data_IF_068298767913
#
_entry.id   IF_068298767913
#
_cell.length_a   1.000
_cell.length_b   1.000
_cell.length_c   1.000
_cell.angle_alpha   90.00
_cell.angle_beta   90.00
_cell.angle_gamma   90.00
#
_symmetry.space_group_name_H-M   'P 1'
#
loop_
_entity.id
_entity.type
_entity.pdbx_description
1 polymer ?
#
# COMPACT_ATOMS: atom_id res chain seq x y z
N UNK A 1 -0.82 18.58 5.49
CA UNK A 1 -1.68 17.25 4.90
C UNK A 1 -2.51 16.63 5.72
N UNK A 2 -3.40 17.20 5.77
CA UNK A 2 -4.55 16.32 6.82
C UNK A 2 -4.60 14.81 7.02
N UNK A 3 -4.17 14.49 8.47
CA UNK A 3 -3.58 13.29 8.43
C UNK A 3 -4.87 11.73 8.97
N UNK A 4 -6.12 12.59 8.60
CA UNK A 4 -7.01 12.00 8.52
C UNK A 4 -7.44 11.37 7.19
N UNK A 5 -7.44 12.06 6.18
CA UNK A 5 -7.30 11.89 4.63
C UNK A 5 -6.13 11.06 4.22
N UNK A 6 -5.31 11.34 5.22
CA UNK A 6 -3.98 10.41 4.04
C UNK A 6 -4.04 8.72 4.95
N UNK A 7 -4.69 8.71 6.11
CA UNK A 7 -4.44 7.66 6.94
C UNK A 7 -5.47 7.30 6.09
N UNK A 8 -6.80 7.34 5.77
CA UNK A 8 -7.64 6.95 4.95
C UNK A 8 -7.05 5.96 3.69
N UNK A 9 -6.72 7.23 2.82
CA UNK A 9 -5.98 6.53 1.58
C UNK A 9 -4.84 5.19 1.52
N UNK A 10 -3.83 5.38 2.91
CA UNK A 10 -2.71 4.52 3.31
C UNK A 10 -4.05 2.96 3.17
N UNK A 11 -5.16 3.12 4.16
CA UNK A 11 -5.92 2.29 4.72
C UNK A 11 -6.68 1.02 3.31
N UNK A 12 -7.31 2.22 2.36
CA UNK A 12 -8.01 1.91 1.14
C UNK A 12 -6.64 1.12 0.26
N UNK A 13 -5.56 1.77 -0.43
CA UNK A 13 -4.78 0.98 -0.65
C UNK A 13 -4.19 -0.16 -0.52
N UNK A 14 -3.58 0.03 1.24
CA UNK A 14 -3.54 -1.16 1.46
C UNK A 14 -4.22 -2.55 1.96
N UNK A 15 -5.57 -2.01 1.77
CA UNK A 15 -6.63 -3.30 1.88
C UNK A 15 -6.47 -4.24 0.40
N UNK A 16 -6.39 -3.53 -0.58
CA UNK A 16 -6.46 -3.36 -1.88
C UNK A 16 -5.10 -4.59 -2.52
N UNK A 17 -3.79 -3.92 -1.88
CA UNK A 17 -2.61 -4.74 -2.01
C UNK A 17 -2.59 -6.07 -1.24
N UNK A 18 -3.75 -6.00 0.10
CA UNK A 18 -3.35 -6.88 1.14
C UNK A 18 -4.11 -8.19 0.30
N UNK A 19 -5.45 -7.72 -0.57
CA UNK A 19 -6.11 -8.65 -0.68
C UNK A 19 -5.96 -9.72 -2.05
N UNK A 20 -4.78 -9.02 -2.46
CA UNK A 20 -4.44 -9.51 -3.54
C UNK A 20 -2.70 -10.57 -3.37
N UNK A 21 -2.07 -10.19 -1.95
CA UNK A 21 -1.28 -11.25 -1.27
C UNK A 21 -1.19 -12.04 0.06
N UNK A 22 -2.30 -11.43 0.35
CA UNK A 22 -2.96 -12.65 1.91
C UNK A 22 -4.04 -12.29 2.16
N UNK A 23 -5.18 -12.95 1.15
CA UNK A 23 -5.90 -12.27 1.76
C UNK A 23 -6.47 -13.04 3.00
N UNK A 24 -6.01 -14.03 3.05
CA UNK A 24 -6.63 -14.31 4.68
C UNK A 24 -6.27 -12.96 6.16
N UNK A 25 -5.79 -12.55 5.58
CA UNK A 25 -5.71 -11.31 6.83
C UNK A 25 -6.24 -10.43 6.68
N UNK A 26 -7.10 -9.81 5.37
CA UNK A 26 -8.76 -9.35 5.52
C UNK A 26 -9.20 -9.04 6.77
N UNK A 27 -9.81 -10.19 7.18
CA UNK A 27 -10.41 -10.13 8.40
C UNK A 27 -10.21 -8.98 9.53
N UNK A 28 -8.55 -9.54 9.65
CA UNK A 28 -7.67 -8.92 10.56
C UNK A 28 -6.85 -7.51 10.71
N UNK A 29 -7.48 -7.16 9.05
CA UNK A 29 -7.00 -5.85 8.52
C UNK A 29 -7.08 -4.61 8.95
N UNK A 30 -8.61 -4.32 9.83
CA UNK A 30 -8.92 -3.19 10.20
C UNK A 30 -8.62 -3.14 11.65
N UNK A 31 -8.05 -4.26 12.33
CA UNK A 31 -7.48 -4.09 13.84
C UNK A 31 -5.95 -3.78 13.95
N UNK A 32 -5.45 -4.60 12.68
CA UNK A 32 -3.75 -4.73 12.30
C UNK A 32 -3.45 -3.13 11.96
N UNK A 33 -4.72 -2.09 11.34
CA UNK A 33 -4.10 -0.94 10.50
C UNK A 33 -4.33 0.19 11.41
N UNK A 34 -5.35 -0.44 12.91
CA UNK A 34 -5.68 0.84 13.75
C UNK A 34 -4.17 0.25 14.71
N UNK A 35 -4.09 -0.69 14.91
CA UNK A 35 -2.50 -0.38 16.05
C UNK A 35 -1.47 -0.23 15.19
N UNK A 36 -1.07 -0.12 13.74
CA UNK A 36 -0.38 0.19 13.07
C UNK A 36 0.08 1.80 12.76
N UNK A 37 -1.39 2.29 12.99
CA UNK A 37 -1.45 3.86 13.03
C UNK A 37 -1.07 4.39 14.17
N UNK A 38 -1.40 3.61 15.23
CA UNK A 38 -1.24 4.23 16.74
C UNK A 38 0.33 4.33 16.90
N UNK A 39 1.41 2.70 16.74
CA UNK A 39 2.82 2.95 16.89
C UNK A 39 2.76 1.62 15.80
N UNK A 40 3.48 2.80 14.69
CA UNK A 40 4.06 1.71 13.17
C UNK A 40 5.21 0.93 13.65
N UNK A 41 5.90 1.47 15.11
CA UNK A 41 7.16 0.44 15.02
C UNK A 41 6.93 -0.54 15.78
N UNK A 42 5.90 0.06 16.91
CA UNK A 42 5.55 -1.46 17.72
C UNK A 42 4.47 -2.39 16.64
N UNK A 43 3.78 -2.34 16.11
CA UNK A 43 3.17 -3.27 15.07
C UNK A 43 3.93 -3.60 13.95
N UNK A 44 5.10 -3.40 13.79
CA UNK A 44 6.16 -3.67 12.85
C UNK A 44 6.92 -4.90 13.72
N UNK A 45 7.18 -5.30 14.97
CA UNK A 45 8.43 -5.97 15.54
C UNK A 45 6.79 -6.98 16.06
N UNK A 46 5.92 -6.69 16.77
CA UNK A 46 5.01 -7.28 16.69
C UNK A 46 4.86 -8.71 15.59
N UNK A 47 4.48 -8.05 14.60
CA UNK A 47 4.67 -8.71 13.05
C UNK A 47 5.43 -9.98 12.94
N UNK A 48 6.61 -9.41 13.49
CA UNK A 48 7.99 -10.40 13.09
C UNK A 48 8.10 -11.49 14.24
N UNK A 49 7.53 -11.16 15.28
CA UNK A 49 7.87 -11.92 16.67
C UNK A 49 6.76 -13.12 16.67
N UNK A 50 5.94 -13.39 15.84
CA UNK A 50 4.55 -13.91 15.90
C UNK A 50 3.96 -13.96 17.39
N UNK A 51 4.28 -12.74 17.71
CA UNK A 51 3.57 -12.49 19.13
C UNK A 51 2.31 -11.48 19.28
N UNK A 52 1.92 -11.47 17.89
CA UNK A 52 0.56 -11.07 17.59
C UNK A 52 -0.49 -12.28 18.17
N UNK A 53 -0.17 -12.61 19.31
CA UNK A 53 -1.52 -14.07 19.41
C UNK A 53 -2.90 -13.20 19.98
N UNK A 54 -3.48 -13.51 18.75
CA UNK A 54 -4.69 -13.60 18.53
C UNK A 54 -4.49 -14.67 17.58
N UNK A 55 -5.03 -15.82 18.80
CA UNK A 55 -4.95 -17.17 18.47
C UNK A 55 -5.42 -17.73 17.27
N UNK A 56 -5.42 -17.64 16.59
CA UNK A 56 -6.00 -18.47 14.75
C UNK A 56 -4.73 -19.02 14.14
N UNK A 57 -4.63 -20.40 13.88
CA UNK A 57 -3.25 -20.76 13.74
C UNK A 57 -3.28 -21.08 12.07
N UNK A 58 -2.60 -21.57 10.94
CA UNK A 58 -1.41 -22.58 12.17
C UNK A 58 -0.40 -21.95 10.86
N UNK A 59 0.06 -21.21 11.17
CA UNK A 59 1.77 -21.00 11.02
C UNK A 59 2.18 -19.71 12.32
N UNK A 60 2.83 -20.10 13.34
CA UNK A 60 3.60 -19.51 14.15
C UNK A 60 4.84 -19.20 13.38
N UNK A 61 5.16 -19.57 12.55
CA UNK A 61 6.47 -18.53 11.50
C UNK A 61 5.72 -17.89 10.52
N UNK A 62 4.77 -17.81 9.78
CA UNK A 62 4.37 -16.68 9.22
C UNK A 62 4.45 -15.12 9.33
N UNK A 63 5.08 -14.41 8.78
CA UNK A 63 4.91 -12.91 9.18
C UNK A 63 3.75 -12.32 8.43
N UNK A 64 3.15 -11.47 9.23
CA UNK A 64 2.22 -10.94 9.18
C UNK A 64 2.08 -9.68 7.76
N UNK A 65 1.67 -9.46 6.62
CA UNK A 65 1.72 -9.01 5.45
C UNK A 65 1.41 -7.46 5.63
N UNK A 66 0.27 -7.33 6.57
CA UNK A 66 -0.62 -6.22 6.84
C UNK A 66 0.37 -5.01 7.45
N UNK A 67 1.00 -5.07 8.23
CA UNK A 67 1.64 -4.23 8.93
C UNK A 67 3.07 -3.56 7.81
N UNK A 68 3.38 -4.67 7.21
CA UNK A 68 4.09 -4.52 6.30
C UNK A 68 4.02 -3.76 4.61
N UNK A 69 2.33 -4.06 4.56
CA UNK A 69 1.91 -2.93 3.05
C UNK A 69 1.68 -2.28 3.51
N UNK A 70 1.22 -1.56 5.18
CA UNK A 70 0.92 -0.22 5.49
C UNK A 70 2.10 0.82 5.97
N UNK A 71 3.30 0.04 6.04
CA UNK A 71 4.68 0.83 5.64
C UNK A 71 5.18 1.35 4.39
N UNK A 72 5.12 0.15 3.12
CA UNK A 72 5.52 0.42 2.03
C UNK A 72 4.21 1.03 1.73
N UNK A 73 3.01 1.11 1.67
CA UNK A 73 2.13 2.20 1.14
C UNK A 73 2.19 3.36 1.67
N UNK A 74 2.50 3.81 3.07
CA UNK A 74 3.15 5.14 3.55
C UNK A 74 4.31 6.25 3.10
N UNK A 75 5.58 5.16 2.62
CA UNK A 75 6.27 5.62 2.18
C UNK A 75 6.56 5.78 0.70
N UNK A 76 5.16 5.31 -0.41
CA UNK A 76 5.25 5.87 -1.62
C UNK A 76 4.35 7.22 -1.63
N UNK A 77 3.41 7.62 -0.87
CA UNK A 77 2.93 8.36 -0.39
C UNK A 77 3.06 9.90 -0.94
N UNK A 78 4.77 10.33 -0.21
CA UNK A 78 5.65 11.33 -0.47
C UNK A 78 6.05 11.04 -2.36
N UNK A 79 6.32 10.22 -2.66
CA UNK A 79 6.69 10.12 -4.04
C UNK A 79 5.47 10.46 -4.95
N UNK A 80 4.25 9.63 -4.64
CA UNK A 80 2.94 9.67 -5.56
C UNK A 80 2.80 11.28 -5.27
N UNK A 81 2.85 11.52 -4.33
CA UNK A 81 2.34 13.42 -3.97
C UNK A 81 3.23 14.45 -5.08
N UNK A 82 4.68 13.93 -4.98
CA UNK A 82 5.53 14.83 -6.26
C UNK A 82 5.00 14.48 -7.38
N UNK A 83 4.40 13.09 -7.83
CA UNK A 83 3.97 12.87 -9.27
C UNK A 83 3.18 13.84 -9.51
N UNK A 84 1.89 13.76 -8.41
CA UNK A 84 0.77 14.56 -8.68
C UNK A 84 1.32 15.85 -8.93
N UNK A 85 1.74 16.62 -8.29
CA UNK A 85 2.24 17.63 -7.98
C UNK A 85 2.68 18.08 -9.27
N UNK A 86 3.52 17.53 -10.17
CA UNK A 86 4.36 17.62 -11.32
C UNK A 86 3.08 17.34 -12.61
N UNK A 87 2.28 16.30 -11.87
CA UNK A 87 1.38 16.42 -12.86
C UNK A 87 -0.36 17.44 -13.23
N UNK A 88 -0.24 18.74 -12.45
CA UNK A 88 -1.26 19.52 -12.67
C UNK A 88 -0.20 21.09 -11.72
N UNK A 89 0.30 22.02 -12.71
CA UNK A 89 1.02 22.94 -11.85
C UNK A 89 -0.35 23.70 -10.79
N UNK A 90 -1.25 23.14 -10.62
CA UNK A 90 -2.12 24.45 -9.62
C UNK A 90 -2.76 23.24 -8.59
N UNK A 91 -2.01 22.66 -8.15
CA UNK A 91 -2.85 21.15 -6.91
C UNK A 91 -1.86 21.74 -5.65
N UNK A 92 -2.77 22.13 -4.76
CA UNK A 92 -2.14 22.54 -3.24
C UNK A 92 -2.65 21.64 -2.11
N UNK A 93 -2.10 21.13 -1.61
CA UNK A 93 -2.79 20.76 0.00
C UNK A 93 -3.48 19.39 -0.19
N UNK A 94 -4.98 19.47 0.01
CA UNK A 94 -6.14 18.58 0.57
C UNK A 94 -6.21 18.14 -0.84
N UNK A 95 -6.08 18.90 -2.20
CA UNK A 95 -6.17 18.06 -3.25
C UNK A 95 -5.20 17.26 -3.59
N UNK A 96 -3.60 17.04 -3.13
CA UNK A 96 -2.89 16.00 -3.53
C UNK A 96 -3.54 14.85 -3.52
N UNK A 97 -3.72 14.58 -1.89
CA UNK A 97 -3.98 13.19 -1.30
C UNK A 97 -5.60 12.82 -1.84
N UNK A 98 -6.58 13.43 -2.96
CA UNK A 98 -7.41 13.11 -3.91
C UNK A 98 -7.05 13.25 -5.11
N UNK A 99 -5.62 13.71 -5.80
CA UNK A 99 -5.10 13.04 -6.85
C UNK A 99 -4.31 11.69 -6.61
N UNK A 100 -3.51 11.69 -5.87
CA UNK A 100 -2.85 10.55 -5.59
C UNK A 100 -3.59 9.55 -5.06
N UNK A 101 -5.19 9.81 -4.70
CA UNK A 101 -5.98 8.43 -4.41
C UNK A 101 -6.86 8.30 -5.73
N UNK A 102 -7.07 9.39 -6.85
CA UNK A 102 -6.62 9.24 -8.27
C UNK A 102 -6.44 8.15 -9.10
N UNK A 103 -4.95 7.93 -8.81
CA UNK A 103 -4.06 7.40 -9.59
C UNK A 103 -3.87 5.97 -9.06
N UNK A 104 -4.30 5.53 -8.00
CA UNK A 104 -5.19 4.11 -7.60
C UNK A 104 -6.42 4.27 -8.44
N UNK A 105 -6.88 2.75 -8.62
CA UNK A 105 -8.32 2.41 -9.26
C UNK A 105 -9.26 2.43 -8.86
N UNK A 106 -8.81 3.06 -7.22
CA UNK A 106 -9.92 2.30 -6.13
C UNK A 106 -11.39 3.59 -5.97
N UNK A 107 -12.17 3.20 -7.24
CA UNK A 107 -13.06 3.68 -7.05
C UNK A 107 -14.31 3.70 -7.96
N UNK A 108 -13.66 4.33 -9.42
CA UNK A 108 -14.76 3.85 -10.80
C UNK A 108 -14.54 2.25 -11.11
N UNK A 109 -15.62 2.08 -10.61
CA UNK A 109 -16.43 0.56 -11.17
C UNK A 109 -17.09 0.73 -12.45
N UNK A 110 -16.94 2.40 -12.80
CA UNK A 110 -17.82 2.81 -13.97
C UNK A 110 -16.47 3.32 -15.00
N UNK A 111 -14.72 2.86 -14.60
CA UNK A 111 -13.94 3.47 -15.45
C UNK A 111 -13.82 2.34 -16.68
N UNK A 112 -13.82 2.71 -17.86
CA UNK A 112 -13.36 2.39 -18.78
C UNK A 112 -12.79 1.57 -18.90
N UNK A 113 -12.42 -0.32 -19.24
CA UNK A 113 -10.91 -1.33 -19.04
C UNK A 113 -9.81 -0.53 -20.05
N UNK A 114 -10.07 0.29 -20.84
CA UNK A 114 -9.09 0.83 -21.63
C UNK A 114 -9.11 2.48 -21.01
N UNK A 115 -9.37 2.60 -19.86
CA UNK A 115 -8.32 3.94 -19.97
C UNK A 115 -7.02 3.89 -19.55
N UNK A 116 -6.50 4.90 -19.67
CA UNK A 116 -4.83 4.39 -20.27
C UNK A 116 -4.64 4.49 -18.43
N UNK A 117 -3.04 3.83 -18.40
CA UNK A 117 -2.71 3.82 -17.03
C UNK A 117 -2.69 5.30 -16.41
N UNK A 118 -2.86 5.79 -15.32
CA UNK A 118 -2.73 6.99 -14.88
C UNK A 118 -1.29 7.39 -14.37
N UNK A 119 -0.31 6.58 -14.45
CA UNK A 119 1.38 6.49 -14.37
C UNK A 119 1.76 6.06 -15.63
N UNK A 120 3.13 6.86 -15.95
CA UNK A 120 3.95 6.02 -17.23
C UNK A 120 4.73 5.18 -16.85
N UNK A 121 4.74 4.30 -17.78
CA UNK A 121 5.94 3.33 -17.71
C UNK A 121 6.75 3.33 -16.68
N UNK A 122 7.73 4.70 -16.87
CA UNK A 122 8.92 4.83 -16.03
C UNK A 122 8.92 5.14 -14.50
N UNK A 123 7.11 5.82 -13.65
CA UNK A 123 6.49 5.92 -12.70
C UNK A 123 6.58 4.59 -12.38
N UNK A 124 6.06 3.80 -12.92
CA UNK A 124 5.58 2.36 -12.34
C UNK A 124 6.97 1.58 -12.22
N UNK A 125 8.04 1.55 -13.00
CA UNK A 125 9.64 1.82 -12.37
C UNK A 125 10.19 1.58 -11.74
N UNK A 126 9.65 3.19 -11.48
CA UNK A 126 10.53 3.92 -9.89
C UNK A 126 9.46 3.72 -8.75
N UNK A 127 7.81 3.45 -8.74
CA UNK A 127 7.09 2.67 -7.62
C UNK A 127 7.60 1.36 -7.28
N UNK A 128 7.58 0.30 -8.72
CA UNK A 128 8.38 -0.73 -8.00
C UNK A 128 9.92 -0.87 -7.32
N UNK A 129 10.97 0.01 -7.81
CA UNK A 129 11.98 -0.12 -7.30
C UNK A 129 12.23 0.52 -5.93
N UNK A 130 10.59 1.78 -5.52
CA UNK A 130 11.20 1.80 -4.25
C UNK A 130 10.51 0.65 -3.04
N UNK A 131 9.41 0.24 -3.73
CA UNK A 131 8.78 -1.21 -2.74
C UNK A 131 9.94 -1.94 -2.45
N UNK A 132 11.23 -2.50 -4.07
CA UNK A 132 11.85 -3.62 -3.78
C UNK A 132 12.86 -2.75 -2.74
N UNK A 133 13.22 -2.03 -2.67
CA UNK A 133 14.21 -1.19 -1.59
C UNK A 133 13.58 -1.31 -0.63
N UNK A 134 12.37 -0.93 0.31
CA UNK A 134 11.31 -1.34 1.05
C UNK A 134 11.45 -2.28 1.68
N UNK A 135 11.75 -3.31 0.63
CA UNK A 135 11.97 -4.56 1.24
C UNK A 135 12.92 -4.83 1.83
N UNK A 136 14.10 -4.28 1.08
CA UNK A 136 15.57 -4.93 1.49
C UNK A 136 15.60 -4.35 2.76
N UNK A 137 15.64 -3.04 3.15
CA UNK A 137 15.28 -2.33 4.58
C UNK A 137 14.69 -3.21 5.42
N UNK A 138 13.44 -3.39 5.04
CA UNK A 138 12.54 -4.28 6.17
C UNK A 138 13.12 -6.01 6.84
N UNK A 139 14.17 -6.32 5.61
CA UNK A 139 14.87 -7.73 5.70
C UNK A 139 13.87 -8.62 5.44
N UNK A 140 12.48 -8.11 4.28
CA UNK A 140 11.89 -8.73 3.79
C UNK A 140 12.93 -9.90 2.79
N UNK A 141 12.10 -11.10 2.29
CA UNK A 141 12.61 -12.42 1.28
C UNK A 141 12.80 -11.53 0.01
N UNK A 142 13.85 -11.57 -0.92
CA UNK A 142 13.34 -11.10 -1.90
C UNK A 142 12.41 -11.58 -2.97
N UNK A 143 12.05 -12.78 -3.24
CA UNK A 143 10.48 -12.92 -3.92
C UNK A 143 9.50 -12.56 -3.00
N UNK A 144 9.36 -12.45 -1.86
CA UNK A 144 7.89 -11.52 -0.95
C UNK A 144 8.26 -10.25 -1.19
N UNK A 145 9.42 -9.29 -1.38
CA UNK A 145 9.69 -7.75 -1.78
C UNK A 145 8.78 -7.60 -3.68
N UNK A 146 9.39 -8.74 -4.20
CA UNK A 146 8.88 -8.64 -5.47
C UNK A 146 7.24 -8.71 -5.77
N UNK A 147 6.74 -9.85 -5.07
CA UNK A 147 5.48 -10.09 -4.82
C UNK A 147 4.56 -9.03 -4.15
N UNK A 148 5.41 -8.47 -3.39
CA UNK A 148 4.23 -6.93 -3.20
C UNK A 148 4.71 -6.35 -3.91
N UNK A 149 6.04 -5.80 -4.55
CA UNK A 149 6.28 -4.34 -5.61
C UNK A 149 5.03 -4.93 -7.02
N UNK A 150 4.90 -5.89 -7.52
CA UNK A 150 4.36 -6.27 -8.37
C UNK A 150 2.32 -6.34 -8.04
N UNK A 151 2.41 -6.68 -7.04
CA UNK A 151 1.18 -6.50 -6.19
C UNK A 151 0.61 -4.91 -6.42
N UNK A 152 1.63 -3.96 -5.22
CA UNK A 152 1.25 -2.46 -5.19
C UNK A 152 1.17 -1.87 -6.81
N UNK A 153 2.12 -2.09 -8.24
CA UNK A 153 2.00 -2.18 -9.35
C UNK A 153 1.17 -2.24 -9.84
N UNK A 154 0.44 -3.04 -9.54
CA UNK A 154 -1.04 -3.56 -10.06
C UNK A 154 -2.33 -2.52 -10.12
N UNK A 155 -2.07 -2.03 -8.75
CA UNK A 155 -3.16 -1.34 -8.51
C UNK A 155 -3.62 -0.01 -9.13
N UNK A 156 -2.83 0.04 -10.03
CA UNK A 156 -2.26 1.79 -11.03
C UNK A 156 -2.47 1.06 -12.20
N UNK A 157 -2.66 -0.05 -12.02
CA UNK A 157 -2.89 -0.63 -13.80
C UNK A 157 -4.04 -1.68 -14.39
N UNK A 158 -4.78 -2.47 -13.34
CA UNK A 158 -5.50 -3.47 -13.36
C UNK A 158 -6.45 -2.41 -13.13
N UNK A 159 -8.06 -2.72 -13.60
CA UNK A 159 -9.61 -2.17 -13.53
C UNK A 159 -9.83 -3.25 -12.71
N UNK A 160 -10.87 -3.12 -11.79
CA UNK A 160 -10.96 -3.88 -11.06
C UNK A 160 -12.14 -5.35 -11.65
N UNK A 161 -12.46 -6.41 -10.96
CA UNK A 161 -13.42 -7.53 -12.07
C UNK A 161 -14.22 -7.62 -10.65
#
# INVERSE_FOLDING_TARGET
>A
MDTAAERNLIRDVSRDVLAQLAPNELPLFTTISAAWFADPQAAQKASRNGDAALGFGPDPFSVLFAPLVLQVVSELLPMLGNIALKATETVIGEEVSVAVRKMFRHGDADAPADAAPILTSKELGEVHRHVIAAGKRLRIEPAQAQRLADAVVAQFVMPDK
#
